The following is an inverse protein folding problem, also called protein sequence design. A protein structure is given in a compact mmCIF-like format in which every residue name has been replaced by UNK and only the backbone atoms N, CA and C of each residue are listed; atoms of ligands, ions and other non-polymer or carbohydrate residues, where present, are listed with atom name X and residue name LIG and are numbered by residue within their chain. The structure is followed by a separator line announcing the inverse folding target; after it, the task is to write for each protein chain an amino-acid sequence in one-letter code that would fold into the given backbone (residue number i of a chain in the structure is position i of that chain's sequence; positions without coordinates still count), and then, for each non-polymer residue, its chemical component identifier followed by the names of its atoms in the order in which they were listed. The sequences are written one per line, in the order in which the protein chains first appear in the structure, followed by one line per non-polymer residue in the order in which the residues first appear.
data_IF_664790623251
#
_entry.id   IF_664790623251
#
_cell.length_a   1.000
_cell.length_b   1.000
_cell.length_c   1.000
_cell.angle_alpha   90.00
_cell.angle_beta   90.00
_cell.angle_gamma   90.00
#
_symmetry.space_group_name_H-M   'P 1'
#
loop_
_entity.id
_entity.type
_entity.pdbx_description
1 polymer ?
#
# COMPACT_ATOMS: atom_id res chain seq x y z
N UNK A 1 22.12 -4.98 -69.11
CA UNK A 1 21.87 -3.49 -69.00
C UNK A 1 19.81 -3.23 -68.76
N UNK A 2 19.53 -3.05 -70.24
CA UNK A 2 18.32 -2.71 -69.81
C UNK A 2 17.19 -4.27 -69.42
N UNK A 3 17.80 -5.16 -69.99
CA UNK A 3 16.95 -6.45 -69.43
C UNK A 3 17.39 -6.80 -68.11
N UNK A 4 18.82 -6.27 -67.31
CA UNK A 4 19.16 -7.34 -66.03
C UNK A 4 18.41 -5.82 -65.11
N UNK A 5 17.51 -4.64 -65.52
CA UNK A 5 17.67 -3.39 -65.10
C UNK A 5 15.78 -3.85 -64.57
N UNK A 6 15.40 -4.41 -65.95
CA UNK A 6 13.78 -4.89 -65.63
C UNK A 6 13.50 -5.94 -64.87
N UNK A 7 14.31 -7.13 -65.12
CA UNK A 7 14.25 -8.36 -63.87
C UNK A 7 14.35 -8.14 -62.56
N UNK A 8 15.45 -7.27 -62.24
CA UNK A 8 15.32 -6.63 -60.73
C UNK A 8 14.20 -5.59 -60.48
N UNK A 9 13.84 -4.75 -61.40
CA UNK A 9 12.51 -4.07 -61.10
C UNK A 9 11.45 -5.15 -60.76
N UNK A 10 11.01 -6.20 -61.83
CA UNK A 10 10.15 -7.04 -61.38
C UNK A 10 10.60 -7.93 -60.15
N UNK A 11 11.44 -8.12 -59.59
CA UNK A 11 11.75 -8.74 -58.54
C UNK A 11 11.94 -7.63 -57.63
N UNK A 12 11.78 -6.51 -57.58
CA UNK A 12 11.47 -5.73 -56.33
C UNK A 12 9.52 -5.65 -56.22
N UNK A 13 8.87 -5.53 -57.36
CA UNK A 13 7.81 -5.08 -57.36
C UNK A 13 6.95 -6.57 -56.44
N UNK A 14 7.76 -7.73 -56.92
CA UNK A 14 7.25 -9.15 -56.68
C UNK A 14 7.33 -9.12 -54.82
N UNK A 15 8.83 -8.64 -54.19
CA UNK A 15 8.97 -8.53 -52.99
C UNK A 15 8.14 -7.14 -52.44
N UNK A 16 8.06 -6.60 -52.73
CA UNK A 16 7.17 -5.34 -52.32
C UNK A 16 5.98 -6.02 -52.19
N UNK A 17 4.98 -6.69 -52.86
CA UNK A 17 4.05 -7.34 -52.72
C UNK A 17 3.68 -8.57 -51.54
N UNK A 18 4.85 -9.24 -51.59
CA UNK A 18 5.27 -9.89 -50.46
C UNK A 18 4.98 -9.19 -49.27
N UNK A 19 5.42 -8.20 -49.39
CA UNK A 19 5.82 -7.41 -48.03
C UNK A 19 4.30 -6.82 -47.19
N UNK A 20 3.93 -6.68 -48.49
CA UNK A 20 2.26 -5.75 -48.66
C UNK A 20 1.46 -7.08 -47.94
N UNK A 21 1.28 -7.89 -48.39
CA UNK A 21 0.59 -9.13 -47.98
C UNK A 21 0.72 -9.70 -46.68
N UNK A 22 2.11 -9.13 -46.21
CA UNK A 22 2.56 -9.97 -44.66
C UNK A 22 1.83 -8.49 -43.85
N UNK A 23 2.06 -7.46 -44.30
CA UNK A 23 1.38 -6.43 -43.78
C UNK A 23 -0.25 -6.24 -42.78
N UNK A 24 -0.52 -6.68 -44.05
CA UNK A 24 -2.31 -6.67 -44.72
C UNK A 24 -2.97 -7.89 -43.44
N UNK A 25 -1.77 -9.20 -44.07
CA UNK A 25 -2.21 -9.79 -42.70
C UNK A 25 -2.07 -9.90 -41.21
N UNK A 26 -0.97 -9.44 -40.84
CA UNK A 26 -0.46 -8.83 -39.68
C UNK A 26 -1.72 -7.68 -39.07
N UNK A 27 -1.77 -7.12 -39.49
CA UNK A 27 -2.94 -5.84 -39.42
C UNK A 27 -4.66 -6.42 -38.94
N UNK A 28 -4.81 -7.41 -40.07
CA UNK A 28 -6.13 -8.02 -39.33
C UNK A 28 -6.02 -9.23 -38.54
N UNK A 29 -4.58 -9.88 -37.99
CA UNK A 29 -4.68 -10.26 -36.63
C UNK A 29 -4.82 -9.52 -35.38
N UNK A 30 -3.76 -8.21 -35.83
CA UNK A 30 -4.11 -7.71 -34.45
C UNK A 30 -5.71 -7.07 -33.98
N UNK A 31 -6.54 -6.53 -35.56
CA UNK A 31 -7.75 -6.19 -35.06
C UNK A 31 -8.87 -7.82 -34.40
N UNK A 32 -8.30 -8.51 -34.75
CA UNK A 32 -8.93 -9.87 -34.15
C UNK A 32 -8.33 -10.44 -32.68
N UNK A 33 -7.22 -10.09 -32.55
CA UNK A 33 -6.40 -10.27 -31.13
C UNK A 33 -6.93 -8.89 -30.06
N UNK A 34 -7.57 -8.23 -30.32
CA UNK A 34 -7.91 -7.09 -29.89
C UNK A 34 -9.05 -6.81 -29.64
N UNK A 35 -9.83 -7.24 -30.42
CA UNK A 35 -12.00 -7.94 -30.31
C UNK A 35 -11.83 -9.05 -29.64
N UNK A 36 -10.85 -9.81 -29.43
CA UNK A 36 -11.31 -11.36 -28.52
C UNK A 36 -10.50 -10.72 -26.76
N UNK A 37 -9.79 -9.77 -26.99
CA UNK A 37 -9.65 -8.74 -25.67
C UNK A 37 -10.51 -7.84 -25.06
N UNK A 38 -11.07 -7.58 -26.14
CA UNK A 38 -12.68 -6.50 -25.45
C UNK A 38 -13.91 -7.45 -25.25
N UNK A 39 -13.64 -8.71 -26.11
CA UNK A 39 -14.53 -9.84 -25.76
C UNK A 39 -14.50 -10.60 -24.68
N UNK A 40 -13.44 -10.44 -24.81
CA UNK A 40 -12.92 -11.56 -22.85
C UNK A 40 -13.67 -11.16 -21.40
N UNK A 41 -13.81 -9.82 -21.79
CA UNK A 41 -14.37 -8.67 -20.77
C UNK A 41 -15.01 -7.69 -21.00
N UNK A 42 -16.49 -7.68 -20.71
CA UNK A 42 -17.36 -6.38 -21.37
C UNK A 42 -16.52 -5.23 -20.65
N UNK A 43 -16.69 -4.10 -20.50
CA UNK A 43 -16.43 -2.89 -20.11
C UNK A 43 -17.20 -2.49 -18.77
N UNK A 44 -18.51 -3.65 -18.25
CA UNK A 44 -18.70 -3.19 -16.89
C UNK A 44 -18.35 -4.66 -16.15
N UNK A 45 -17.55 -5.40 -16.83
CA UNK A 45 -16.73 -6.41 -15.87
C UNK A 45 -15.34 -5.69 -15.49
N UNK A 46 -14.72 -5.20 -16.36
CA UNK A 46 -13.47 -4.34 -16.02
C UNK A 46 -13.57 -3.36 -15.14
N UNK A 47 -14.79 -3.03 -14.96
CA UNK A 47 -15.33 -1.97 -14.18
C UNK A 47 -15.48 -2.45 -13.02
N UNK A 48 -16.06 -3.50 -12.58
CA UNK A 48 -16.38 -4.69 -11.63
C UNK A 48 -15.24 -4.18 -10.75
N UNK A 49 -14.17 -5.31 -11.34
CA UNK A 49 -13.13 -6.08 -11.13
C UNK A 49 -12.28 -5.04 -10.61
N UNK A 50 -12.26 -3.35 -11.37
CA UNK A 50 -11.22 -2.35 -10.94
C UNK A 50 -12.24 -1.82 -9.59
N UNK A 51 -13.36 -1.65 -9.36
CA UNK A 51 -13.66 -1.30 -8.10
C UNK A 51 -13.44 -2.38 -7.25
N UNK A 52 -13.81 -3.48 -7.03
CA UNK A 52 -13.24 -4.34 -6.44
C UNK A 52 -11.66 -4.52 -5.94
N UNK A 53 -10.98 -4.15 -6.88
CA UNK A 53 -9.46 -4.00 -6.57
C UNK A 53 -9.40 -2.95 -5.75
N UNK A 54 -10.03 -1.15 -5.95
CA UNK A 54 -9.78 -0.61 -5.45
C UNK A 54 -10.42 -0.61 -3.94
N UNK A 55 -11.51 -1.62 -3.73
CA UNK A 55 -12.14 -1.46 -2.23
C UNK A 55 -11.35 -2.52 -1.81
N UNK A 56 -10.85 -3.41 -1.95
CA UNK A 56 -9.62 -4.78 -1.48
C UNK A 56 -8.39 -3.14 -0.60
N UNK A 57 -7.98 -2.23 -1.84
CA UNK A 57 -6.94 -1.52 -1.43
C UNK A 57 -6.98 -0.63 -0.37
N UNK A 58 -8.31 -0.01 -0.10
CA UNK A 58 -8.87 1.19 0.88
C UNK A 58 -9.02 0.18 1.79
N UNK A 59 -9.55 -1.25 2.32
CA UNK A 59 -9.62 -1.95 3.15
C UNK A 59 -8.04 -2.19 4.49
N UNK A 60 -6.97 -2.72 3.13
CA UNK A 60 -6.10 -3.10 3.46
C UNK A 60 -5.18 -1.99 4.21
N UNK A 61 -5.10 -0.88 3.71
CA UNK A 61 -4.90 0.57 3.76
C UNK A 61 -4.88 1.38 5.25
N UNK A 62 -6.50 0.53 5.93
CA UNK A 62 -7.16 1.30 6.86
C UNK A 62 -6.87 0.00 7.71
N UNK A 63 -6.66 -0.77 7.70
CA UNK A 63 -6.36 -2.03 8.70
C UNK A 63 -4.91 -1.71 9.06
N UNK A 64 -3.76 -1.32 7.54
CA UNK A 64 -2.45 -0.97 8.16
C UNK A 64 -2.64 0.25 9.25
N UNK A 65 -2.89 1.23 9.11
CA UNK A 65 -3.32 2.31 9.59
C UNK A 65 -3.47 1.46 10.98
N UNK A 66 -4.47 1.42 11.15
CA UNK A 66 -5.25 1.35 12.57
C UNK A 66 -3.95 0.20 13.16
N UNK A 67 -3.66 -0.87 12.97
CA UNK A 67 -2.56 -1.44 13.41
C UNK A 67 -1.57 -0.61 13.59
N UNK A 68 -0.55 0.12 12.57
CA UNK A 68 0.59 1.33 13.46
C UNK A 68 0.15 2.38 14.12
N UNK A 69 -1.67 2.39 14.57
CA UNK A 69 -1.81 3.63 15.89
C UNK A 69 -1.89 2.79 17.19
N UNK A 70 -1.94 1.27 16.68
CA UNK A 70 -1.97 0.38 18.03
C UNK A 70 -0.49 0.11 18.40
N UNK A 71 0.55 -0.04 17.74
CA UNK A 71 1.46 -0.44 17.50
C UNK A 71 2.50 1.01 18.14
N UNK A 72 1.82 1.90 18.13
CA UNK A 72 2.52 3.66 18.55
C UNK A 72 2.33 3.82 20.07
N UNK A 73 3.61 3.70 20.65
CA UNK A 73 3.69 3.52 22.33
C UNK A 73 3.30 4.58 22.50
N UNK A 74 2.95 4.60 23.96
CA UNK A 74 1.47 5.16 24.73
C UNK A 74 2.25 6.99 24.78
N UNK A 75 2.02 7.86 24.19
CA UNK A 75 2.24 9.72 24.44
C UNK A 75 2.94 9.74 25.91
N UNK A 76 3.16 10.76 25.84
CA UNK A 76 3.99 11.35 27.25
C UNK A 76 1.99 11.70 28.16
N UNK A 77 1.45 11.83 28.00
CA UNK A 77 0.46 12.33 28.49
C UNK A 77 -0.28 10.81 29.42
N UNK A 78 -0.33 9.76 28.47
CA UNK A 78 -0.70 8.75 28.51
C UNK A 78 -0.15 7.78 29.43
N UNK A 79 1.08 7.97 29.47
CA UNK A 79 2.20 7.38 30.44
C UNK A 79 2.39 8.06 32.04
N UNK A 80 1.85 9.67 31.63
CA UNK A 80 1.87 10.08 32.70
C UNK A 80 0.62 10.10 33.69
N UNK A 81 -0.69 9.56 32.99
CA UNK A 81 -2.07 9.30 33.35
C UNK A 81 -1.68 8.10 34.05
N UNK A 82 -0.95 6.90 33.45
CA UNK A 82 -0.66 5.36 34.00
C UNK A 82 0.16 5.72 35.22
N UNK A 83 1.03 6.26 35.30
CA UNK A 83 1.85 6.57 36.42
C UNK A 83 1.40 7.25 37.52
N UNK A 84 0.37 8.33 37.24
CA UNK A 84 -0.16 9.09 38.41
C UNK A 84 -1.45 8.23 39.05
N UNK A 85 -1.97 7.37 38.18
CA UNK A 85 -2.62 6.52 38.86
C UNK A 85 -2.30 5.39 39.35
N UNK A 86 -1.29 5.03 38.95
CA UNK A 86 -0.49 3.83 40.16
C UNK A 86 0.09 4.41 41.54
N UNK A 87 0.68 5.83 41.13
CA UNK A 87 0.93 6.41 42.82
C UNK A 87 -0.03 6.76 43.14
N UNK A 88 -1.42 7.27 42.98
CA UNK A 88 -2.64 7.24 43.93
C UNK A 88 -2.83 5.38 44.48
N UNK A 89 -2.96 4.71 43.97
CA UNK A 89 -3.84 3.44 44.32
C UNK A 89 -2.48 2.38 45.08
N UNK A 90 -1.68 2.27 44.71
CA UNK A 90 -0.64 1.39 45.44
C UNK A 90 0.68 2.38 46.46
N UNK A 91 0.55 3.50 45.95
CA UNK A 91 1.79 3.96 47.08
C UNK A 91 0.81 5.56 48.13
N UNK A 92 -0.37 6.03 47.76
CA UNK A 92 -0.90 6.39 48.56
C UNK A 92 -0.79 7.71 48.28
N UNK A 93 -0.69 8.51 47.06
CA UNK A 93 0.01 9.77 46.59
C UNK A 93 -2.01 10.48 46.45
N UNK A 94 -2.22 11.92 47.27
CA UNK A 94 -2.85 12.78 46.67
C UNK A 94 -2.81 13.22 45.00
N UNK A 95 -4.00 13.44 45.02
CA UNK A 95 -3.91 14.15 43.55
C UNK A 95 -3.55 15.54 43.79
N UNK A 96 -3.95 16.10 44.62
CA UNK A 96 -3.13 17.71 44.43
C UNK A 96 -1.75 17.54 44.25
N UNK A 97 -0.76 16.54 45.11
CA UNK A 97 0.24 16.63 44.90
C UNK A 97 0.95 16.16 43.63
N UNK A 98 0.42 15.68 42.94
CA UNK A 98 0.81 15.30 41.59
C UNK A 98 0.52 15.99 40.70
N UNK A 99 -0.48 17.15 40.80
CA UNK A 99 -1.07 17.74 39.69
C UNK A 99 0.08 18.70 39.39
N UNK A 100 0.65 19.50 39.85
CA UNK A 100 1.76 20.20 39.45
C UNK A 100 3.19 19.76 39.04
N UNK A 101 3.09 18.49 39.19
CA UNK A 101 4.90 18.00 39.09
C UNK A 101 5.29 17.38 37.78
N UNK A 102 6.14 17.70 37.24
CA UNK A 102 7.03 17.74 36.00
C UNK A 102 6.60 16.35 35.71
N UNK A 103 6.77 15.69 34.58
CA UNK A 103 6.59 14.35 33.74
C UNK A 103 7.60 13.53 34.67
N UNK A 104 9.31 14.17 34.55
CA UNK A 104 10.09 13.19 34.86
C UNK A 104 10.50 13.14 36.33
N UNK A 105 9.82 14.61 37.13
CA UNK A 105 9.67 14.22 38.28
C UNK A 105 8.49 12.78 39.19
N UNK A 106 7.35 12.93 38.12
CA UNK A 106 6.19 11.73 38.04
C UNK A 106 7.10 9.90 38.07
N UNK A 107 7.53 10.12 37.09
CA UNK A 107 8.46 9.31 36.19
C UNK A 107 9.34 8.92 37.81
N UNK A 108 10.28 9.61 38.00
CA UNK A 108 11.42 9.13 39.13
C UNK A 108 10.06 8.77 40.50
N UNK A 109 9.15 9.05 40.95
CA UNK A 109 8.59 8.27 41.71
C UNK A 109 8.06 6.88 41.55
N UNK A 110 7.38 7.11 40.60
CA UNK A 110 6.92 5.66 39.93
C UNK A 110 7.85 4.80 39.85
N UNK A 111 9.21 5.07 39.50
CA UNK A 111 10.63 4.06 39.20
C UNK A 111 10.67 3.75 41.11
N UNK A 112 10.79 4.61 41.48
CA UNK A 112 10.94 4.08 43.32
C UNK A 112 9.87 3.20 43.75
N UNK A 113 8.53 3.54 43.45
CA UNK A 113 7.16 2.62 43.69
C UNK A 113 7.47 1.67 43.11
N UNK A 114 7.84 1.06 42.27
CA UNK A 114 7.93 -0.10 41.21
C UNK A 114 9.22 -0.87 42.04
N UNK A 115 10.23 -0.40 42.36
CA UNK A 115 11.46 -1.35 42.94
C UNK A 115 10.79 -1.44 44.39
N UNK A 116 10.34 -0.52 45.18
CA UNK A 116 9.37 -0.83 46.36
C UNK A 116 9.11 -2.05 46.89
N UNK A 117 7.70 -2.23 45.56
CA UNK A 117 6.94 -3.34 45.19
C UNK A 117 7.20 -4.84 44.90
N UNK A 118 8.65 -4.41 44.36
CA UNK A 118 9.48 -5.76 43.39
C UNK A 118 10.32 -6.37 44.66
N UNK A 119 10.78 -5.67 45.83
CA UNK A 119 11.14 -6.17 47.26
C UNK A 119 10.12 -6.91 48.15
N UNK A 120 8.75 -6.95 47.92
CA UNK A 120 7.80 -6.90 48.65
C UNK A 120 7.15 -8.57 48.04
N UNK A 121 7.63 -8.52 46.68
CA UNK A 121 7.22 -10.08 46.41
C UNK A 121 8.53 -11.03 46.36
#
# INVERSE_FOLDING_TARGET
RARQEEEANIALIETWEDIQAKVDADYQLIERLHAEEHEQFTDAEKDKLFMEFIEKRRKFFAAKRDEDRRKKPPTKAQQRSIMTTYLKSMDGWKPRDLKNKSFAKIKELFDKAMERNKELC
#
